data_IF_001091586015
#
_entry.id   IF_001091586015
#
_cell.length_a   1.000
_cell.length_b   1.000
_cell.length_c   1.000
_cell.angle_alpha   90.00
_cell.angle_beta   90.00
_cell.angle_gamma   90.00
#
_symmetry.space_group_name_H-M   'P 1'
#
loop_
_entity.id
_entity.type
_entity.pdbx_description
1 polymer ?
#
# COMPACT_ATOMS: atom_id res chain seq x y z
N UNK A 1 27.80 1.66 -6.78
CA UNK A 1 27.16 1.84 -5.93
C UNK A 1 26.37 1.28 -5.03
N UNK A 2 25.96 0.66 -3.79
CA UNK A 2 24.77 -0.51 -3.80
C UNK A 2 23.74 0.22 -3.51
N UNK A 3 22.48 -0.01 -4.48
CA UNK A 3 21.30 0.40 -4.86
C UNK A 3 20.60 -0.10 -3.34
N UNK A 4 20.63 0.75 -1.95
CA UNK A 4 19.51 0.49 -0.91
C UNK A 4 18.60 0.54 -1.32
N UNK A 5 17.33 -0.36 -1.11
CA UNK A 5 15.94 -0.35 -0.97
C UNK A 5 15.03 -0.12 0.28
N UNK A 6 15.03 0.91 0.55
CA UNK A 6 14.92 1.39 2.01
C UNK A 6 13.42 1.70 1.52
N UNK A 7 12.60 0.96 2.94
CA UNK A 7 11.27 1.32 2.69
C UNK A 7 10.84 2.51 3.53
N UNK A 8 10.96 3.56 2.81
CA UNK A 8 11.39 4.82 3.99
C UNK A 8 9.72 5.54 4.06
N UNK A 9 9.33 6.99 4.54
CA UNK A 9 8.10 6.92 5.69
C UNK A 9 7.11 7.23 4.55
N UNK A 10 8.12 8.08 3.79
CA UNK A 10 7.09 8.47 2.26
C UNK A 10 6.24 7.26 1.75
N UNK A 11 6.82 6.43 1.38
CA UNK A 11 6.41 5.36 1.02
C UNK A 11 5.47 4.42 1.67
N UNK A 12 5.55 5.17 3.25
CA UNK A 12 4.41 3.66 3.80
C UNK A 12 2.74 4.49 3.92
N UNK A 13 1.94 3.60 3.41
CA UNK A 13 0.90 3.77 4.03
C UNK A 13 0.15 3.42 4.95
N UNK A 14 0.37 4.71 6.09
CA UNK A 14 -0.14 4.88 7.20
C UNK A 14 -1.85 5.54 7.46
N UNK A 15 -1.99 5.98 6.25
CA UNK A 15 -4.02 7.09 6.83
C UNK A 15 -4.82 5.94 7.31
N UNK A 16 -5.19 5.92 8.25
CA UNK A 16 -6.59 5.40 8.44
C UNK A 16 -7.90 5.64 6.90
N UNK A 17 -7.87 6.71 6.58
CA UNK A 17 -8.77 7.52 5.44
C UNK A 17 -8.29 6.71 4.47
N UNK A 18 -6.93 6.53 3.91
CA UNK A 18 -6.92 5.91 2.91
C UNK A 18 -6.95 4.36 2.41
N UNK A 19 -6.52 3.73 3.94
CA UNK A 19 -6.88 2.49 4.02
C UNK A 19 -8.36 2.05 4.32
N UNK A 20 -9.10 3.11 4.93
CA UNK A 20 -10.71 2.92 4.66
C UNK A 20 -11.43 2.92 3.25
N UNK A 21 -10.39 4.25 2.61
CA UNK A 21 -11.34 4.26 1.13
C UNK A 21 -10.43 3.15 0.26
N UNK A 22 -9.32 2.35 0.36
CA UNK A 22 -8.49 0.98 -0.15
C UNK A 22 -9.52 -0.13 0.13
N UNK A 23 -9.95 -0.20 1.01
CA UNK A 23 -10.91 -1.09 1.66
C UNK A 23 -12.32 -0.97 1.01
N UNK A 24 -13.05 0.07 0.55
CA UNK A 24 -14.07 0.11 0.20
C UNK A 24 -14.50 0.17 -0.99
N UNK A 25 -13.32 1.20 -1.91
CA UNK A 25 -12.90 1.46 -3.09
C UNK A 25 -11.72 0.38 -4.29
N UNK A 26 -10.97 -0.58 -3.69
CA UNK A 26 -10.10 -0.67 -4.00
C UNK A 26 -10.60 -2.74 -4.12
N UNK A 27 -9.89 -3.29 -5.45
CA UNK A 27 -9.84 -4.20 -6.01
C UNK A 27 -8.37 -5.14 -4.61
N UNK A 28 -9.38 -6.27 -4.74
CA UNK A 28 -8.59 -7.55 -4.19
C UNK A 28 -8.25 -8.61 -4.31
N UNK A 29 -6.96 -9.46 -4.14
CA UNK A 29 -6.70 -10.96 -5.30
C UNK A 29 -6.08 -10.91 -3.55
N UNK A 30 -5.88 -12.27 -3.82
CA UNK A 30 -5.70 -13.77 -2.74
C UNK A 30 -4.72 -14.19 -3.46
N UNK A 31 -3.45 -14.13 -3.57
CA UNK A 31 -2.31 -15.18 -3.89
C UNK A 31 -1.76 -15.93 -2.83
N UNK A 32 -2.02 -17.13 -2.23
CA UNK A 32 -1.75 -17.98 -1.20
C UNK A 32 -0.58 -17.32 -0.51
N UNK A 33 0.57 -17.09 0.37
CA UNK A 33 -0.32 -17.11 1.55
C UNK A 33 -0.98 -15.52 1.79
N UNK A 34 -0.92 -14.53 0.81
CA UNK A 34 -1.19 -13.16 1.49
C UNK A 34 -2.46 -12.94 0.60
N UNK A 35 -2.94 -11.61 1.15
CA UNK A 35 -3.80 -10.91 0.65
C UNK A 35 -3.37 -9.55 -0.11
N UNK A 36 -3.76 -9.29 -0.89
CA UNK A 36 -3.25 -7.92 -1.79
C UNK A 36 -4.48 -6.70 -1.55
N UNK A 37 -4.65 -5.55 -1.34
CA UNK A 37 -5.63 -4.71 -1.41
C UNK A 37 -4.79 -3.54 -2.52
N UNK A 38 -5.34 -3.39 -3.65
CA UNK A 38 -5.01 -2.47 -4.31
C UNK A 38 -5.75 -1.14 -4.76
N UNK A 39 -5.44 -0.10 -4.94
CA UNK A 39 -6.60 1.14 -5.97
C UNK A 39 -5.44 1.76 -6.74
N UNK A 40 -5.89 1.44 -8.02
CA UNK A 40 -5.02 2.53 -8.71
C UNK A 40 -5.43 4.14 -8.50
N UNK A 41 -4.67 4.88 -8.44
CA UNK A 41 -4.68 6.01 -8.25
C UNK A 41 -4.26 7.14 -9.70
N UNK A 42 -5.15 7.98 -10.55
CA UNK A 42 -4.54 8.24 -11.46
C UNK A 42 -3.57 9.30 -11.50
N UNK A 43 -4.18 10.19 -10.29
CA UNK A 43 -3.30 11.26 -9.68
C UNK A 43 -1.78 10.34 -8.43
N UNK A 44 -0.90 10.94 -9.94
CA UNK A 44 0.38 10.74 -9.29
C UNK A 44 0.71 11.43 -7.45
N UNK A 45 1.22 10.61 -6.59
CA UNK A 45 1.46 11.71 -5.65
C UNK A 45 2.79 12.50 -5.70
N UNK A 46 3.03 13.43 -5.30
CA UNK A 46 3.81 14.50 -5.97
C UNK A 46 5.76 13.89 -5.48
N UNK A 47 5.31 12.76 -4.38
CA UNK A 47 6.70 12.76 -3.63
C UNK A 47 6.60 11.07 -3.79
N UNK A 48 6.12 10.21 -4.56
CA UNK A 48 6.47 8.70 -3.86
C UNK A 48 5.53 8.12 -5.31
N UNK A 49 5.80 7.15 -6.34
CA UNK A 49 5.09 6.16 -6.99
C UNK A 49 3.72 5.40 -6.58
N UNK A 50 4.22 4.88 -5.73
CA UNK A 50 3.88 3.56 -4.70
C UNK A 50 3.70 3.89 -3.35
N UNK A 51 2.52 4.19 -2.65
CA UNK A 51 1.98 3.66 -1.29
C UNK A 51 1.77 2.14 -0.47
N UNK A 52 2.79 1.56 -0.01
CA UNK A 52 2.51 -0.01 0.42
C UNK A 52 2.27 0.38 1.70
N UNK A 53 1.13 -0.91 2.30
CA UNK A 53 1.21 -1.44 3.60
C UNK A 53 1.27 -2.29 3.77
N UNK A 54 1.64 -2.79 4.98
CA UNK A 54 1.61 -4.37 5.48
C UNK A 54 0.43 -4.37 6.90
N UNK A 55 0.05 -5.24 6.77
CA UNK A 55 -0.74 -5.48 7.98
C UNK A 55 -1.20 -7.03 8.11
N UNK A 56 -1.09 -7.50 9.72
CA UNK A 56 -1.37 -9.14 9.57
C UNK A 56 -2.96 -8.89 10.50
N UNK A 57 -3.96 -10.26 9.89
CA UNK A 57 -4.72 -10.16 11.00
C UNK A 57 -4.46 -10.38 11.96
N UNK A 58 -5.14 -9.65 13.33
CA UNK A 58 -5.48 -10.41 14.59
C UNK A 58 -5.53 -11.88 14.75
N UNK A 59 -4.85 -13.08 14.46
CA UNK A 59 -5.44 -14.05 14.64
C UNK A 59 -4.87 -15.09 14.22
#
# INVERSE_FOLDING_TARGET
MPVIFTYNKKEKLKSKKLLDELFTQGNSFVVFPIKIFFKVVENKLPDTTIQVGVGVSKK
#
